data_IF_482475497287
#
_entry.id   IF_482475497287
#
_cell.length_a   1.000
_cell.length_b   1.000
_cell.length_c   1.000
_cell.angle_alpha   90.00
_cell.angle_beta   90.00
_cell.angle_gamma   90.00
#
_symmetry.space_group_name_H-M   'P 1'
#
loop_
_entity.id
_entity.type
_entity.pdbx_description
1 polymer ?
#
# COMPACT_ATOMS: atom_id res chain seq x y z
N UNK A 1 -23.65 -1.78 -0.54
CA UNK A 1 -22.97 -2.49 -1.81
C UNK A 1 -20.80 -1.15 -2.03
N UNK A 2 -21.88 -0.18 -2.00
CA UNK A 2 -20.48 0.54 -1.89
C UNK A 2 -19.30 0.72 -1.50
N UNK A 3 -19.56 0.21 0.51
CA UNK A 3 -18.17 -0.29 1.44
C UNK A 3 -17.82 -1.20 0.88
N UNK A 4 -18.31 -2.12 0.60
CA UNK A 4 -17.21 -3.49 -0.04
C UNK A 4 -16.56 -3.06 -1.13
N UNK A 5 -16.68 -2.27 -1.67
CA UNK A 5 -16.05 -1.86 -3.21
C UNK A 5 -15.15 -0.67 -2.68
N UNK A 6 -15.45 -0.03 -2.17
CA UNK A 6 -14.26 0.56 -1.67
C UNK A 6 -13.08 -0.25 -0.83
N UNK A 7 -13.53 -0.98 -0.47
CA UNK A 7 -12.45 -1.97 0.85
C UNK A 7 -12.00 -2.79 -0.10
N UNK A 8 -12.70 -3.75 -1.56
CA UNK A 8 -12.06 -4.12 -2.45
C UNK A 8 -10.78 -3.51 -3.00
N UNK A 9 -11.30 -1.84 -3.60
CA UNK A 9 -10.02 -1.35 -4.06
C UNK A 9 -9.07 -0.83 -2.75
N UNK A 10 -9.16 -0.88 -1.49
CA UNK A 10 -7.84 -0.56 -0.42
C UNK A 10 -7.52 -1.61 -0.78
N UNK A 11 -7.58 -2.68 -0.66
CA UNK A 11 -7.28 -4.14 -1.33
C UNK A 11 -6.06 -4.06 -2.33
N UNK A 12 -6.54 -3.85 -3.41
CA UNK A 12 -5.77 -3.67 -4.76
C UNK A 12 -4.77 -2.46 -4.44
N UNK A 13 -4.90 -1.51 -3.79
CA UNK A 13 -4.09 -0.64 -3.79
C UNK A 13 -2.84 -0.73 -2.83
N UNK A 14 -3.38 -1.60 -2.01
CA UNK A 14 -1.90 -2.12 -0.91
C UNK A 14 -1.20 -3.51 -1.64
N UNK A 15 -2.21 -4.35 -2.52
CA UNK A 15 -1.17 -5.41 -3.40
C UNK A 15 -0.88 -4.27 -4.45
N UNK A 16 -0.80 -3.86 -5.26
CA UNK A 16 -0.11 -2.84 -6.17
C UNK A 16 1.30 -2.10 -5.60
N UNK A 17 1.11 -1.83 -4.51
CA UNK A 17 2.47 -1.04 -3.43
C UNK A 17 3.03 -2.41 -3.29
N UNK A 18 2.81 -2.97 -2.57
CA UNK A 18 3.65 -4.37 -2.63
C UNK A 18 4.59 -5.33 -3.73
N UNK A 19 3.43 -5.02 -5.24
CA UNK A 19 4.01 -5.53 -6.31
C UNK A 19 5.46 -4.59 -6.74
N UNK A 20 4.82 -2.92 -6.80
CA UNK A 20 5.81 -2.16 -7.07
C UNK A 20 7.31 -2.21 -6.23
N UNK A 21 7.13 -2.31 -5.06
CA UNK A 21 8.30 -2.79 -4.09
C UNK A 21 8.89 -4.18 -4.24
N UNK A 22 8.86 -4.90 -4.61
CA UNK A 22 8.83 -6.67 -5.52
C UNK A 22 9.52 -5.96 -6.52
N UNK A 23 9.12 -5.09 -7.41
CA UNK A 23 9.46 -5.24 -8.30
C UNK A 23 10.99 -5.26 -8.93
N UNK A 24 11.48 -6.75 -9.84
CA UNK A 24 12.57 -7.20 -9.78
C UNK A 24 13.27 -8.10 -8.77
N UNK A 25 12.53 -8.52 -7.96
CA UNK A 25 13.04 -9.44 -7.26
C UNK A 25 12.04 -11.04 -7.53
N UNK A 26 13.32 -11.81 -7.52
CA UNK A 26 12.72 -13.08 -7.15
C UNK A 26 11.74 -14.24 -6.26
N UNK A 27 11.37 -13.11 -5.31
CA UNK A 27 10.49 -13.51 -4.44
C UNK A 27 9.08 -14.05 -4.48
N UNK A 28 8.55 -15.29 -4.51
CA UNK A 28 7.54 -15.97 -4.10
C UNK A 28 6.38 -14.84 -3.82
N UNK A 29 5.33 -14.60 -4.71
CA UNK A 29 4.01 -13.90 -4.55
C UNK A 29 3.70 -13.74 -3.02
N UNK A 30 3.15 -15.22 -1.98
CA UNK A 30 3.16 -14.88 -0.93
C UNK A 30 3.83 -13.89 0.40
N UNK A 31 5.28 -13.71 -0.25
CA UNK A 31 5.70 -13.36 1.05
C UNK A 31 5.97 -11.90 0.51
N UNK A 32 5.41 -11.26 -0.48
CA UNK A 32 5.13 -9.65 -0.97
C UNK A 32 4.80 -8.79 -0.31
N UNK A 33 3.69 -9.17 0.97
CA UNK A 33 3.31 -8.46 1.91
C UNK A 33 4.77 -7.77 2.92
N UNK A 34 5.51 -9.16 3.09
CA UNK A 34 6.35 -8.78 4.27
C UNK A 34 7.33 -8.15 3.63
N UNK A 35 7.91 -8.71 2.39
CA UNK A 35 9.28 -7.85 1.85
C UNK A 35 8.90 -7.16 1.09
N UNK A 36 7.57 -6.34 0.41
CA UNK A 36 7.40 -5.00 -0.35
C UNK A 36 7.21 -4.31 0.94
N UNK A 37 6.93 -4.70 2.29
CA UNK A 37 7.16 -3.58 3.54
C UNK A 37 8.55 -3.19 3.39
N UNK A 38 9.42 -4.27 3.93
CA UNK A 38 10.97 -4.03 3.98
C UNK A 38 11.58 -3.09 2.79
N UNK A 39 11.04 -3.35 1.50
CA UNK A 39 11.24 -2.59 0.70
C UNK A 39 11.30 -1.42 0.50
N UNK A 40 9.88 -1.23 1.18
CA UNK A 40 9.28 0.34 1.16
C UNK A 40 10.02 0.93 2.97
N UNK A 41 10.33 0.62 3.66
CA UNK A 41 10.66 0.70 4.96
C UNK A 41 12.26 1.07 4.84
N UNK A 42 13.40 0.49 3.79
CA UNK A 42 14.73 0.26 3.70
C UNK A 42 14.51 1.78 2.24
N UNK A 43 13.88 2.13 1.33
CA UNK A 43 13.69 2.82 0.29
C UNK A 43 13.43 3.98 1.04
N UNK A 44 12.63 4.22 2.31
CA UNK A 44 12.41 5.26 3.18
C UNK A 44 14.05 5.75 3.63
N UNK A 45 13.90 4.68 4.49
CA UNK A 45 16.01 4.63 5.35
C UNK A 45 17.25 4.86 4.82
N UNK A 46 17.49 4.80 3.54
CA UNK A 46 18.30 4.52 2.67
C UNK A 46 18.97 5.88 2.78
N UNK A 47 18.51 7.01 2.76
CA UNK A 47 19.62 7.93 3.17
C UNK A 47 18.52 8.78 4.44
N UNK A 48 17.98 8.14 5.10
CA UNK A 48 17.38 9.28 6.02
C UNK A 48 18.26 9.59 7.09
N UNK A 49 18.22 10.43 7.78
CA UNK A 49 18.27 10.52 9.03
C UNK A 49 17.95 10.25 10.25
N UNK A 50 16.72 9.74 10.19
CA UNK A 50 15.81 9.19 11.01
C UNK A 50 16.01 7.81 11.87
N UNK A 51 16.21 7.71 12.62
CA UNK A 51 15.90 6.24 13.80
C UNK A 51 14.99 5.50 12.92
N UNK A 52 15.53 3.91 13.01
CA UNK A 52 14.70 2.79 12.27
C UNK A 52 13.13 3.10 12.62
N UNK A 53 12.91 3.54 13.72
CA UNK A 53 11.78 3.59 14.18
C UNK A 53 10.47 4.40 13.68
N UNK A 54 11.15 5.28 13.66
CA UNK A 54 10.74 6.31 12.88
C UNK A 54 10.69 5.96 11.46
N UNK A 55 11.03 5.77 10.87
CA UNK A 55 11.20 4.75 9.18
C UNK A 55 10.03 4.23 9.09
N UNK A 56 9.78 3.24 10.01
CA UNK A 56 9.11 2.10 10.20
C UNK A 56 7.70 2.42 10.23
N UNK A 57 7.08 4.00 11.38
CA UNK A 57 6.31 4.61 11.50
C UNK A 57 5.61 5.33 10.45
N UNK A 58 6.91 5.68 9.49
CA UNK A 58 6.53 6.78 8.06
C UNK A 58 5.91 5.86 6.99
N UNK A 59 6.93 4.45 7.21
CA UNK A 59 6.00 3.40 5.85
C UNK A 59 4.54 2.99 6.09
N UNK A 60 4.70 2.80 7.57
CA UNK A 60 3.11 2.41 7.98
C UNK A 60 2.11 3.30 7.72
N UNK A 61 2.22 4.56 8.09
CA UNK A 61 1.63 5.52 7.68
C UNK A 61 1.35 5.94 6.12
N UNK A 62 2.27 5.84 5.17
CA UNK A 62 2.34 5.55 3.73
C UNK A 62 1.20 4.75 3.87
N UNK A 63 1.42 3.77 3.95
CA UNK A 63 0.51 2.05 3.71
C UNK A 63 -1.28 2.48 4.03
N UNK A 64 -1.19 2.79 5.18
CA UNK A 64 -2.61 3.57 5.64
C UNK A 64 -3.61 4.64 4.74
N UNK A 65 -2.01 5.75 4.17
CA UNK A 65 -2.60 6.60 3.12
C UNK A 65 -3.30 6.07 1.75
N UNK A 66 -2.11 5.48 1.66
CA UNK A 66 -2.71 4.20 0.30
C UNK A 66 -3.80 3.51 0.24
N UNK A 67 -4.07 2.73 1.42
CA UNK A 67 -5.39 2.33 1.45
C UNK A 67 -6.72 2.97 1.79
N UNK A 68 -6.57 4.24 2.08
CA UNK A 68 -7.18 5.36 2.36
C UNK A 68 -7.62 6.32 1.07
N UNK A 69 -6.69 6.35 0.23
CA UNK A 69 -7.41 6.82 -1.08
C UNK A 69 -7.37 6.04 -1.87
N UNK A 70 -7.12 4.76 -2.31
CA UNK A 70 -7.77 3.76 -3.02
C UNK A 70 -8.93 3.38 -2.37
N UNK A 71 -9.60 2.92 -0.85
CA UNK A 71 -10.57 2.99 -0.56
C UNK A 71 -11.80 4.60 -1.47
N UNK A 72 -11.28 5.83 -0.98
CA UNK A 72 -11.90 6.63 -1.39
C UNK A 72 -12.19 6.72 -2.78
N UNK A 73 -11.47 6.09 -4.02
CA UNK A 73 -11.78 6.66 -5.63
C UNK A 73 -12.46 5.00 -5.87
N UNK A 74 -12.38 3.66 -5.46
CA UNK A 74 -13.31 2.36 -5.44
C UNK A 74 -15.38 3.17 -4.85
N UNK A 75 -14.69 3.75 -3.66
CA UNK A 75 -16.60 4.53 -3.25
C UNK A 75 -16.96 5.58 -3.97
N UNK A 76 -16.18 6.44 -4.88
CA UNK A 76 -16.79 7.54 -5.74
C UNK A 76 -17.02 6.75 -6.98
N UNK A 77 -15.85 5.37 -7.69
CA UNK A 77 -16.23 5.18 -9.06
C UNK A 77 -17.63 4.31 -8.92
N UNK A 78 -17.73 3.45 -7.57
CA UNK A 78 -19.02 2.79 -7.61
C UNK A 78 -19.88 4.03 -7.57
N UNK A 79 -20.22 4.89 -6.69
CA UNK A 79 -21.13 5.98 -6.63
C UNK A 79 -21.38 6.56 -7.93
N UNK A 80 -20.44 6.41 -8.97
CA UNK A 80 -20.60 7.43 -10.30
C UNK A 80 -21.16 6.17 -11.14
N UNK A 81 -20.94 5.20 -11.31
CA UNK A 81 -21.49 3.96 -12.41
C UNK A 81 -22.69 3.63 -11.79
N UNK A 82 -23.07 3.78 -10.44
CA UNK A 82 -24.57 3.01 -9.73
C UNK A 82 -25.30 4.24 -9.71
N UNK A 83 -25.10 5.53 -10.19
CA UNK A 83 -26.00 6.77 -11.04
C UNK A 83 -26.88 6.81 -11.95
#
# INVERSE_FOLDING_TARGET
MQKLIGIVFAFIGLALTMALFNSGNNTPVAQWPSEGFQNLVFSIGWLSPFPDFVVYLIAILLLLLVAVVFYKIGSKLYGAISR
#
